data_IF_408074497938
#
_entry.id   IF_408074497938
#
_cell.length_a   1.000
_cell.length_b   1.000
_cell.length_c   1.000
_cell.angle_alpha   90.00
_cell.angle_beta   90.00
_cell.angle_gamma   90.00
#
_symmetry.space_group_name_H-M   'P 1'
#
loop_
_entity.id
_entity.type
_entity.pdbx_description
1 polymer ?
#
# COMPACT_ATOMS: atom_id res chain seq x y z
N UNK A 1 25.56 -1.38 4.19
CA UNK A 1 24.50 -1.40 5.07
C UNK A 1 24.67 -2.81 5.35
N UNK A 2 24.60 -3.59 7.18
CA UNK A 2 24.67 -4.70 7.22
C UNK A 2 23.96 -5.63 7.35
N UNK A 3 23.72 -7.13 7.01
CA UNK A 3 22.49 -8.02 6.74
C UNK A 3 21.64 -7.44 7.78
N UNK A 4 20.54 -7.43 7.86
CA UNK A 4 19.00 -7.64 9.31
C UNK A 4 19.19 -6.08 9.88
N UNK A 5 19.70 -5.00 9.37
CA UNK A 5 19.43 -3.57 9.74
C UNK A 5 18.15 -3.43 8.56
N UNK A 6 17.04 -2.66 9.36
CA UNK A 6 15.81 -2.23 9.00
C UNK A 6 16.46 -0.33 8.38
N UNK A 7 16.53 -0.28 7.05
CA UNK A 7 16.63 0.89 6.43
C UNK A 7 15.54 2.14 7.33
N UNK A 8 16.20 2.61 8.00
CA UNK A 8 15.54 4.27 8.84
C UNK A 8 15.93 5.87 7.83
N UNK A 9 14.80 6.46 8.23
CA UNK A 9 15.10 8.10 7.23
C UNK A 9 16.48 8.36 7.40
N UNK A 10 16.93 8.13 8.56
CA UNK A 10 18.92 8.40 8.90
C UNK A 10 19.43 7.70 7.72
N UNK A 11 18.94 6.46 7.86
CA UNK A 11 20.04 5.85 7.03
C UNK A 11 19.65 5.98 5.54
N UNK A 12 18.70 6.26 5.09
CA UNK A 12 18.18 6.34 3.47
C UNK A 12 18.43 8.11 3.51
N UNK A 13 18.54 9.35 3.90
CA UNK A 13 18.80 10.35 3.96
C UNK A 13 20.60 10.18 3.42
N UNK A 14 21.09 9.18 4.26
CA UNK A 14 22.85 9.44 4.25
C UNK A 14 23.08 8.77 2.79
N UNK A 15 22.01 8.13 2.36
CA UNK A 15 22.02 7.34 0.89
C UNK A 15 21.67 8.30 -0.10
N UNK A 16 20.70 8.94 0.31
CA UNK A 16 20.73 10.21 -0.76
C UNK A 16 21.96 11.30 -1.00
N UNK A 17 22.65 11.52 0.09
CA UNK A 17 23.79 12.56 0.28
C UNK A 17 24.98 11.96 -0.64
N UNK A 18 25.08 10.51 -0.69
CA UNK A 18 25.80 9.80 -1.13
C UNK A 18 25.67 10.06 -2.97
N UNK A 19 24.37 9.32 -3.03
CA UNK A 19 23.75 9.69 -4.64
C UNK A 19 24.10 10.91 -4.81
N UNK A 20 24.18 12.06 -4.29
CA UNK A 20 24.02 13.67 -4.69
C UNK A 20 25.39 13.92 -5.00
N UNK A 21 26.31 13.34 -4.44
CA UNK A 21 27.87 13.53 -4.76
C UNK A 21 28.22 12.59 -5.90
N UNK A 22 27.98 11.31 -6.08
CA UNK A 22 28.18 10.62 -7.28
C UNK A 22 26.74 10.92 -8.65
N UNK A 23 26.28 11.91 -8.14
CA UNK A 23 25.59 12.47 -10.13
C UNK A 23 26.35 13.55 -10.34
N UNK A 24 25.99 13.36 -12.06
CA UNK A 24 26.84 14.07 -12.81
C UNK A 24 26.08 15.67 -12.89
N UNK A 25 26.35 16.63 -12.81
CA UNK A 25 25.93 18.06 -12.78
C UNK A 25 25.02 17.97 -14.46
N UNK A 26 23.76 18.70 -14.05
CA UNK A 26 22.50 18.27 -14.64
C UNK A 26 22.29 20.24 -15.86
N UNK A 27 22.59 20.19 -17.23
CA UNK A 27 22.88 21.01 -17.89
C UNK A 27 21.51 21.83 -17.89
N UNK A 28 20.50 20.91 -17.85
CA UNK A 28 18.77 21.62 -18.11
C UNK A 28 18.27 21.50 -16.98
N UNK A 29 18.49 21.29 -16.00
CA UNK A 29 17.34 20.85 -14.98
C UNK A 29 17.47 21.47 -14.16
N UNK A 30 17.15 22.40 -12.70
CA UNK A 30 17.14 22.79 -11.37
C UNK A 30 17.74 22.18 -10.27
N UNK A 31 17.27 20.19 -11.04
CA UNK A 31 18.19 19.30 -9.79
C UNK A 31 17.45 18.01 -10.19
N UNK A 32 17.90 16.86 -9.73
CA UNK A 32 17.62 15.30 -10.71
C UNK A 32 16.06 14.89 -10.18
N UNK A 33 15.43 14.33 -10.77
CA UNK A 33 13.98 13.57 -10.53
C UNK A 33 14.44 12.31 -10.02
N UNK A 34 14.06 12.24 -8.78
CA UNK A 34 14.10 10.76 -7.83
C UNK A 34 12.33 10.24 -7.85
N UNK A 35 12.20 9.34 -8.23
CA UNK A 35 11.28 8.31 -8.61
C UNK A 35 12.30 7.17 -7.01
N UNK A 36 10.98 7.41 -6.17
CA UNK A 36 11.43 6.52 -4.84
C UNK A 36 9.62 6.01 -4.60
N UNK A 37 10.08 4.33 -4.09
CA UNK A 37 8.34 4.38 -3.26
C UNK A 37 7.77 4.72 -1.97
N UNK A 38 6.39 4.96 -1.37
CA UNK A 38 6.20 5.48 -0.43
C UNK A 38 6.55 4.99 0.68
N UNK A 39 7.46 4.01 0.25
CA UNK A 39 8.13 2.89 2.12
C UNK A 39 8.68 4.43 3.07
N UNK A 40 8.52 3.73 4.25
CA UNK A 40 8.36 4.54 5.74
C UNK A 40 9.47 5.51 5.59
N UNK A 41 10.78 5.16 4.67
CA UNK A 41 12.18 6.01 5.19
C UNK A 41 11.92 7.59 3.76
N UNK A 42 11.22 7.05 3.16
CA UNK A 42 10.93 8.00 1.86
C UNK A 42 9.99 8.75 1.81
N UNK A 43 9.11 8.69 3.00
CA UNK A 43 8.14 9.61 3.13
C UNK A 43 8.28 10.47 4.06
N UNK A 44 9.27 10.53 5.04
CA UNK A 44 9.65 10.69 6.18
C UNK A 44 9.69 12.39 5.73
N UNK A 45 9.54 13.39 7.25
CA UNK A 45 9.34 14.86 6.94
C UNK A 45 10.67 14.92 6.50
N UNK A 46 11.78 14.41 7.12
CA UNK A 46 13.30 14.73 7.35
C UNK A 46 13.77 14.23 5.98
N UNK A 47 12.94 13.48 5.20
CA UNK A 47 13.78 12.73 3.34
C UNK A 47 13.12 13.66 3.38
N UNK A 48 12.02 14.13 3.13
CA UNK A 48 10.98 15.47 2.42
C UNK A 48 11.94 16.14 2.12
N UNK A 49 12.32 16.65 3.46
CA UNK A 49 13.25 17.80 3.69
C UNK A 49 14.61 17.93 2.77
N UNK A 50 15.06 16.82 3.29
CA UNK A 50 16.59 16.25 2.66
C UNK A 50 16.37 16.99 0.74
N UNK A 51 15.04 16.21 0.09
CA UNK A 51 14.46 16.28 -1.22
C UNK A 51 14.82 17.94 -1.47
N UNK A 52 14.43 18.53 -0.62
CA UNK A 52 13.89 20.03 -0.66
C UNK A 52 15.43 20.79 -0.61
N UNK A 53 16.43 20.25 0.02
CA UNK A 53 17.31 21.03 0.63
C UNK A 53 18.40 20.84 -0.56
N UNK A 54 18.21 19.41 -0.98
CA UNK A 54 19.19 19.16 -2.23
C UNK A 54 19.18 19.14 -3.44
N UNK A 55 18.00 20.28 -3.71
CA UNK A 55 16.66 20.29 -4.97
C UNK A 55 16.46 19.35 -6.28
N UNK A 56 16.14 18.02 -5.20
CA UNK A 56 15.71 17.16 -6.11
C UNK A 56 13.84 17.09 -6.00
N UNK A 57 13.47 16.89 -7.78
CA UNK A 57 12.63 16.87 -8.03
C UNK A 57 11.87 15.38 -7.29
N UNK A 58 10.60 15.02 -7.17
CA UNK A 58 9.79 13.90 -5.91
C UNK A 58 9.02 13.62 -7.55
N UNK A 59 8.65 13.12 -8.11
CA UNK A 59 7.69 12.39 -8.94
C UNK A 59 6.27 11.87 -7.76
N UNK A 60 5.70 12.80 -7.89
CA UNK A 60 4.05 12.74 -7.10
C UNK A 60 4.07 10.95 -6.94
N UNK A 61 3.87 10.40 -6.52
CA UNK A 61 2.92 9.21 -6.61
C UNK A 61 1.49 8.83 -5.65
N UNK A 62 0.52 8.18 -6.81
CA UNK A 62 -0.88 7.60 -6.31
C UNK A 62 -0.77 7.64 -4.74
N UNK A 63 -1.45 7.86 -3.68
CA UNK A 63 -1.96 7.04 -2.57
C UNK A 63 -2.07 5.87 -3.05
N UNK A 64 -1.81 5.05 -2.39
CA UNK A 64 -1.64 2.97 -2.41
C UNK A 64 -3.00 2.78 -2.97
N UNK A 65 -3.29 2.51 -4.37
CA UNK A 65 -4.04 2.08 -4.42
C UNK A 65 -2.92 1.01 -4.80
N UNK A 66 -3.80 -0.38 -5.29
CA UNK A 66 -3.34 -1.62 -5.70
C UNK A 66 -2.31 -1.39 -6.89
N UNK A 67 -2.65 -0.54 -7.72
CA UNK A 67 -2.11 0.59 -8.98
C UNK A 67 -0.54 0.77 -8.29
N UNK A 68 0.37 0.74 -8.68
CA UNK A 68 1.63 1.41 -9.18
C UNK A 68 2.68 1.69 -7.84
N UNK A 69 3.16 0.54 -7.88
CA UNK A 69 4.76 0.70 -7.53
C UNK A 69 5.28 1.32 -8.41
N UNK A 70 5.97 2.27 -9.29
CA UNK A 70 6.84 2.55 -10.59
C UNK A 70 7.53 1.79 -10.78
N UNK A 71 8.42 1.32 -9.98
CA UNK A 71 9.49 0.32 -10.36
C UNK A 71 8.80 -0.89 -10.76
N UNK A 72 7.72 -1.78 -10.06
CA UNK A 72 6.95 -2.65 -10.54
C UNK A 72 6.73 -3.00 -11.98
N UNK A 73 6.00 -1.10 -12.92
CA UNK A 73 5.53 -2.22 -14.24
C UNK A 73 5.96 -1.91 -15.54
N UNK A 74 7.22 -0.65 -15.16
CA UNK A 74 8.34 -0.91 -16.42
C UNK A 74 9.82 -1.54 -15.77
N UNK A 75 10.26 -1.27 -14.58
CA UNK A 75 11.28 -1.58 -14.91
C UNK A 75 11.86 -2.87 -14.35
N UNK A 76 10.81 -3.34 -13.06
CA UNK A 76 10.74 -4.66 -12.73
C UNK A 76 10.30 -5.58 -13.64
N UNK A 77 9.70 -5.65 -14.50
CA UNK A 77 9.24 -6.34 -15.51
C UNK A 77 9.92 -6.81 -16.51
N UNK A 78 10.91 -5.43 -16.64
CA UNK A 78 11.63 -5.96 -18.13
C UNK A 78 13.26 -6.16 -17.09
N UNK A 79 13.41 -6.44 -15.80
CA UNK A 79 14.55 -6.66 -14.77
C UNK A 79 14.42 -7.95 -14.64
N UNK A 80 12.61 -8.78 -14.77
CA UNK A 80 12.35 -9.79 -14.20
C UNK A 80 12.36 -10.64 -15.47
N UNK A 81 11.77 -10.41 -16.25
CA UNK A 81 11.94 -11.21 -17.87
C UNK A 81 13.71 -11.67 -17.78
N UNK A 82 14.41 -10.08 -17.89
CA UNK A 82 16.28 -10.59 -17.70
C UNK A 82 17.05 -11.41 -16.94
N UNK A 83 15.81 -11.32 -16.02
CA UNK A 83 16.78 -12.23 -14.51
C UNK A 83 16.17 -14.22 -14.84
N UNK A 84 15.14 -14.18 -15.63
CA UNK A 84 14.47 -15.46 -15.88
C UNK A 84 15.51 -16.42 -15.98
N UNK A 85 15.09 -17.31 -15.86
CA UNK A 85 15.89 -18.48 -15.34
C UNK A 85 17.74 -18.86 -15.19
N UNK A 86 17.62 -17.54 -15.31
CA UNK A 86 18.96 -17.38 -14.09
C UNK A 86 19.42 -17.69 -12.94
N UNK A 87 20.67 -18.80 -11.99
CA UNK A 87 20.70 -18.82 -10.67
C UNK A 87 21.82 -18.11 -10.14
N UNK A 88 21.99 -17.49 -9.19
CA UNK A 88 22.98 -16.92 -8.54
C UNK A 88 23.02 -17.36 -7.72
N UNK A 89 24.64 -17.89 -7.43
CA UNK A 89 25.11 -18.70 -6.21
C UNK A 89 25.91 -17.69 -4.96
N UNK A 90 26.11 -16.61 -5.21
CA UNK A 90 26.35 -15.85 -4.82
C UNK A 90 25.45 -14.43 -4.91
N UNK A 91 25.68 -13.11 -3.15
CA UNK A 91 25.34 -12.12 -3.83
C UNK A 91 25.60 -11.20 -4.66
N UNK A 92 26.79 -10.97 -4.88
CA UNK A 92 27.70 -10.28 -5.88
C UNK A 92 27.44 -10.80 -7.47
N UNK A 93 27.32 -12.10 -7.48
CA UNK A 93 26.09 -12.74 -8.95
C UNK A 93 25.25 -11.86 -8.76
N UNK A 94 24.42 -11.14 -8.38
CA UNK A 94 22.87 -10.80 -8.42
C UNK A 94 23.35 -9.26 -8.74
N UNK A 95 24.59 -8.65 -7.84
CA UNK A 95 24.56 -7.56 -7.72
C UNK A 95 25.43 -7.47 -9.21
N UNK A 96 26.17 -7.95 -9.82
CA UNK A 96 26.44 -7.72 -11.25
C UNK A 96 25.82 -8.07 -12.09
N UNK A 97 24.89 -8.79 -11.94
CA UNK A 97 23.58 -9.54 -13.18
C UNK A 97 22.35 -7.49 -12.93
N UNK A 98 22.46 -7.53 -11.66
CA UNK A 98 21.15 -6.28 -12.14
C UNK A 98 22.34 -4.72 -12.55
N UNK A 99 23.68 -4.73 -12.14
CA UNK A 99 24.44 -3.56 -12.92
C UNK A 99 24.30 -3.58 -14.40
N UNK A 100 24.80 -4.88 -14.55
CA UNK A 100 24.51 -5.29 -16.04
C UNK A 100 22.70 -5.36 -16.85
N UNK A 101 21.84 -5.09 -16.17
CA UNK A 101 20.70 -4.73 -16.62
C UNK A 101 21.03 -3.23 -16.56
N UNK A 102 21.03 -2.81 -15.78
CA UNK A 102 21.14 -0.90 -15.86
C UNK A 102 21.88 -0.28 -17.35
N UNK A 103 23.01 -1.29 -16.96
CA UNK A 103 24.04 -0.72 -17.84
C UNK A 103 23.68 -1.14 -19.19
N UNK A 104 22.40 -2.05 -19.53
CA UNK A 104 21.59 -2.17 -20.84
C UNK A 104 21.06 -1.55 -21.49
N UNK A 105 20.40 -0.43 -20.56
CA UNK A 105 19.31 0.25 -20.65
C UNK A 105 19.54 2.01 -21.31
N UNK A 106 19.33 1.99 -22.14
CA UNK A 106 19.37 3.40 -22.77
C UNK A 106 18.52 4.39 -22.10
N UNK A 107 18.83 5.92 -22.48
CA UNK A 107 17.88 7.11 -21.64
C UNK A 107 16.55 6.51 -22.02
N UNK A 108 16.02 6.32 -23.17
CA UNK A 108 14.88 6.54 -23.35
C UNK A 108 14.06 5.20 -22.85
N UNK A 109 14.61 4.14 -22.40
CA UNK A 109 14.00 3.12 -21.97
C UNK A 109 13.32 3.85 -20.45
N UNK A 110 13.77 4.37 -19.39
CA UNK A 110 13.92 5.10 -18.04
C UNK A 110 12.67 6.55 -18.60
N UNK A 111 12.59 7.22 -19.58
CA UNK A 111 12.43 7.98 -19.98
C UNK A 111 10.57 7.54 -20.25
N UNK A 112 10.23 6.43 -20.90
CA UNK A 112 8.94 5.59 -21.38
C UNK A 112 8.62 4.90 -20.24
N UNK A 113 9.34 4.50 -19.16
CA UNK A 113 8.99 4.54 -18.02
C UNK A 113 8.54 5.56 -17.49
N UNK A 114 9.34 6.16 -16.94
CA UNK A 114 8.37 7.96 -16.59
C UNK A 114 7.01 8.13 -16.90
N UNK A 115 7.16 8.40 -18.04
CA UNK A 115 5.97 8.82 -19.01
C UNK A 115 4.99 7.73 -18.67
N UNK A 116 5.10 6.98 -18.89
CA UNK A 116 4.03 6.02 -18.39
C UNK A 116 3.47 6.13 -16.91
N UNK A 117 4.00 6.19 -15.93
CA UNK A 117 3.57 6.88 -14.83
C UNK A 117 2.71 7.65 -15.11
N UNK A 118 2.94 9.30 -15.84
CA UNK A 118 2.16 9.85 -15.82
C UNK A 118 1.32 9.97 -16.31
N UNK A 119 0.89 8.58 -16.99
CA UNK A 119 -0.18 8.66 -18.23
C UNK A 119 -0.76 7.05 -18.13
N UNK A 120 -0.21 6.38 -16.70
CA UNK A 120 -1.51 5.33 -16.64
C UNK A 120 -2.61 5.94 -16.10
N UNK A 121 -3.36 5.16 -16.83
CA UNK A 121 -5.08 5.61 -16.25
C UNK A 121 -5.20 4.27 -14.66
N UNK A 122 -6.38 5.03 -14.22
CA UNK A 122 -6.33 4.67 -12.84
C UNK A 122 -7.33 3.57 -13.08
N UNK A 123 -6.96 2.19 -11.98
CA UNK A 123 -8.18 1.42 -12.26
C UNK A 123 -9.45 2.03 -12.40
N UNK A 124 -10.15 1.11 -13.00
CA UNK A 124 -11.59 1.15 -13.14
C UNK A 124 -11.97 0.40 -11.78
N UNK A 125 -13.13 0.39 -12.00
CA UNK A 125 -14.28 0.08 -10.89
C UNK A 125 -14.37 -1.28 -10.72
N UNK A 126 -14.57 -1.66 -11.72
CA UNK A 126 -14.16 -3.32 -12.01
C UNK A 126 -13.19 -4.09 -11.88
N UNK A 127 -12.04 -3.85 -12.25
CA UNK A 127 -10.69 -3.89 -11.69
C UNK A 127 -10.53 -3.46 -10.37
N UNK A 128 -11.07 -2.61 -9.81
CA UNK A 128 -10.77 -2.25 -8.16
C UNK A 128 -11.50 -3.10 -7.75
N UNK A 129 -12.48 -3.63 -7.74
CA UNK A 129 -13.53 -4.52 -7.01
C UNK A 129 -13.07 -5.80 -6.97
N UNK A 130 -12.16 -6.39 -8.68
CA UNK A 130 -11.51 -8.04 -8.51
C UNK A 130 -10.38 -8.05 -8.01
N UNK A 131 -9.36 -6.53 -7.61
CA UNK A 131 -8.34 -7.05 -7.01
C UNK A 131 -8.72 -6.91 -5.40
N UNK A 132 -9.63 -6.20 -5.05
CA UNK A 132 -10.19 -6.28 -3.45
C UNK A 132 -10.78 -7.90 -3.28
N UNK A 133 -11.54 -8.31 -4.21
CA UNK A 133 -12.01 -9.85 -4.34
C UNK A 133 -11.17 -11.15 -4.18
N UNK A 134 -10.08 -10.84 -4.82
CA UNK A 134 -8.70 -11.61 -4.97
C UNK A 134 -7.99 -11.54 -3.38
N UNK A 135 -7.93 -10.01 -2.90
CA UNK A 135 -7.49 -10.10 -1.70
C UNK A 135 -7.84 -10.79 -1.02
N UNK A 136 -9.10 -10.71 -0.71
CA UNK A 136 -9.95 -10.82 0.76
C UNK A 136 -10.17 -12.74 0.15
N UNK A 137 -10.04 -13.27 -1.01
CA UNK A 137 -9.70 -14.62 -0.84
C UNK A 137 -8.63 -14.87 -0.80
N UNK A 138 -7.43 -14.38 -1.15
CA UNK A 138 -6.49 -15.03 -0.49
C UNK A 138 -6.27 -14.53 1.10
N UNK A 139 -6.65 -13.31 1.83
CA UNK A 139 -6.74 -13.61 3.16
C UNK A 139 -7.99 -14.39 3.58
N UNK A 140 -8.90 -14.97 3.30
CA UNK A 140 -10.25 -16.19 3.49
C UNK A 140 -9.25 -17.25 3.50
N UNK A 141 -8.43 -17.69 2.85
CA UNK A 141 -7.69 -19.06 2.33
C UNK A 141 -6.75 -19.10 3.68
N UNK A 142 -5.58 -17.78 3.74
CA UNK A 142 -5.20 -17.93 4.90
C UNK A 142 -5.50 -18.34 6.53
N UNK A 143 -6.97 -17.99 6.69
CA UNK A 143 -7.59 -17.89 7.97
C UNK A 143 -8.02 -19.30 7.84
N UNK A 144 -8.07 -20.33 6.82
CA UNK A 144 -8.95 -21.38 6.60
C UNK A 144 -8.50 -22.77 6.06
N UNK A 145 -6.74 -22.09 5.73
CA UNK A 145 -5.95 -23.32 4.81
C UNK A 145 -5.98 -24.43 5.98
N UNK A 146 -6.06 -24.33 7.55
CA UNK A 146 -5.32 -25.29 8.08
C UNK A 146 -6.21 -25.24 9.73
N UNK A 147 -6.03 -26.20 11.05
CA UNK A 147 -6.62 -26.31 11.79
C UNK A 147 -6.31 -25.33 12.83
N UNK A 148 -5.39 -24.16 12.44
CA UNK A 148 -5.10 -23.04 13.06
C UNK A 148 -5.36 -22.28 11.46
N UNK A 149 -5.46 -20.50 12.21
CA UNK A 149 -5.44 -19.84 11.05
C UNK A 149 -4.15 -19.08 10.65
N UNK A 150 -3.95 -18.94 9.85
CA UNK A 150 -2.78 -17.98 9.56
C UNK A 150 -2.93 -16.09 9.42
N UNK A 151 -2.95 -15.45 10.86
CA UNK A 151 -2.72 -14.43 10.60
C UNK A 151 -1.87 -13.30 10.02
N UNK A 152 -1.81 -12.70 9.02
CA UNK A 152 -0.77 -12.16 8.06
C UNK A 152 -0.32 -10.86 9.29
N UNK A 153 -0.51 -10.38 9.84
CA UNK A 153 -0.60 -9.35 10.56
C UNK A 153 0.02 -7.30 9.93
N UNK A 154 0.20 -7.71 8.67
CA UNK A 154 0.84 -6.62 8.35
C UNK A 154 -0.19 -6.18 6.47
N UNK A 155 -1.55 -6.34 6.82
CA UNK A 155 -2.33 -6.17 5.57
C UNK A 155 -2.20 -4.67 5.33
N UNK A 156 -1.95 -4.33 4.27
CA UNK A 156 -2.05 -2.93 3.59
C UNK A 156 -2.02 -2.85 2.20
N UNK A 157 -2.40 -2.14 1.58
CA UNK A 157 -2.10 -1.69 0.08
C UNK A 157 -0.76 -1.91 -0.26
N UNK A 158 0.21 -1.78 0.17
CA UNK A 158 1.91 -2.02 -0.35
C UNK A 158 2.01 -3.14 0.09
N UNK A 159 1.32 -4.54 0.57
CA UNK A 159 1.88 -5.86 0.59
C UNK A 159 0.69 -6.07 -0.11
N UNK A 160 -0.10 -5.82 -1.06
CA UNK A 160 -1.14 -6.75 -2.09
C UNK A 160 -0.74 -6.14 -3.28
N UNK A 161 0.60 -6.76 -3.99
CA UNK A 161 1.00 -6.96 -4.86
C UNK A 161 0.27 -7.18 -6.50
N UNK A 162 0.29 -6.73 -7.34
CA UNK A 162 -0.42 -6.99 -8.68
C UNK A 162 0.42 -7.41 -9.52
N UNK A 163 -0.01 -9.07 -10.35
CA UNK A 163 1.00 -9.30 -11.37
C UNK A 163 1.05 -8.08 -13.06
N UNK A 164 1.06 -9.22 -13.89
CA UNK A 164 0.85 -8.34 -15.49
C UNK A 164 -0.63 -8.41 -15.42
N UNK A 165 -1.57 -9.18 -14.91
CA UNK A 165 -3.16 -9.78 -15.31
C UNK A 165 -3.43 -8.78 -13.90
N UNK A 166 -3.35 -7.91 -13.57
CA UNK A 166 -3.57 -7.42 -12.22
C UNK A 166 -4.41 -8.00 -11.30
N UNK A 167 -3.71 -9.53 -11.02
CA UNK A 167 -3.97 -10.13 -10.21
C UNK A 167 -3.43 -9.63 -8.91
N UNK A 168 -4.37 -9.78 -8.13
CA UNK A 168 -4.02 -9.48 -6.20
C UNK A 168 -3.03 -10.87 -6.01
N UNK A 169 -1.73 -10.87 -4.92
CA UNK A 169 -1.05 -11.52 -4.23
C UNK A 169 -0.46 -11.07 -3.14
N UNK A 170 -0.63 -11.58 -1.95
CA UNK A 170 -0.44 -11.00 -0.98
C UNK A 170 1.23 -11.26 -0.92
N UNK A 171 1.85 -10.29 -0.25
CA UNK A 171 3.55 -10.06 0.02
C UNK A 171 3.86 -10.16 1.95
N UNK A 172 4.79 -9.96 1.61
CA UNK A 172 5.85 -9.68 3.35
C UNK A 172 5.05 -10.27 4.21
N UNK A 173 5.08 -11.94 3.96
CA UNK A 173 4.42 -12.14 5.27
C UNK A 173 5.38 -12.20 7.01
N UNK A 174 6.29 -11.70 6.99
CA UNK A 174 7.55 -11.28 7.98
C UNK A 174 7.12 -11.73 9.49
N UNK A 175 5.43 -10.92 9.18
CA UNK A 175 4.62 -10.54 10.15
C UNK A 175 3.30 -11.79 10.85
N UNK A 176 3.35 -12.93 9.75
CA UNK A 176 2.54 -13.61 9.81
C UNK A 176 2.87 -14.95 10.75
N UNK A 177 1.66 -15.15 11.58
CA UNK A 177 1.55 -15.82 12.79
C UNK A 177 0.63 -16.96 12.77
N UNK A 178 0.72 -18.37 13.29
CA UNK A 178 -0.47 -18.93 13.47
C UNK A 178 -1.44 -18.67 14.68
N UNK A 179 -2.53 -18.16 14.77
CA UNK A 179 -3.71 -17.99 15.18
C UNK A 179 -4.18 -18.26 16.34
N UNK A 180 -3.55 -19.37 16.90
CA UNK A 180 -3.83 -20.23 18.30
C UNK A 180 -2.86 -19.81 19.52
N UNK A 181 -2.70 -18.04 18.87
CA UNK A 181 -1.70 -17.49 20.16
C UNK A 181 -2.21 -16.54 20.47
N UNK A 182 -3.51 -16.85 21.21
CA UNK A 182 -3.82 -14.59 22.27
C UNK A 182 -2.52 -14.90 22.84
N UNK A 183 -1.47 -14.53 22.63
CA UNK A 183 -0.15 -13.79 23.29
C UNK A 183 -0.97 -13.22 24.18
N UNK A 184 -0.61 -12.73 25.93
CA UNK A 184 -0.66 -11.97 26.97
C UNK A 184 0.69 -11.79 26.60
N UNK A 185 0.64 -10.33 26.92
CA UNK A 185 1.60 -9.29 26.06
C UNK A 185 2.82 -9.45 27.32
N UNK A 186 3.25 -10.49 27.68
CA UNK A 186 4.54 -10.67 28.42
C UNK A 186 5.77 -11.22 27.93
N UNK A 187 5.52 -11.93 26.71
CA UNK A 187 6.67 -12.52 25.69
C UNK A 187 7.13 -11.61 25.11
N UNK A 188 8.10 -11.59 24.72
CA UNK A 188 8.97 -10.55 23.96
C UNK A 188 8.89 -10.97 22.44
N UNK A 189 7.88 -10.69 21.94
CA UNK A 189 7.82 -10.37 20.55
C UNK A 189 8.49 -9.26 19.75
N UNK A 190 9.05 -9.19 19.05
CA UNK A 190 9.73 -8.04 18.68
C UNK A 190 8.86 -7.26 18.37
N UNK A 191 8.45 -6.11 18.23
CA UNK A 191 7.01 -5.31 18.01
C UNK A 191 6.84 -5.31 16.71
N UNK A 192 5.88 -5.48 15.99
CA UNK A 192 5.50 -4.82 15.16
C UNK A 192 5.84 -3.74 14.93
N UNK A 193 6.36 -3.53 13.43
CA UNK A 193 6.71 -1.81 13.34
C UNK A 193 5.54 -0.38 13.64
N UNK A 194 5.96 -0.68 14.88
CA UNK A 194 5.51 0.37 15.63
C UNK A 194 5.21 2.21 15.64
N UNK A 195 6.19 2.69 14.55
CA UNK A 195 7.06 3.76 14.78
C UNK A 195 6.49 4.54 13.80
N UNK A 196 5.49 4.34 13.19
CA UNK A 196 5.49 4.88 11.77
C UNK A 196 4.03 5.19 11.75
N UNK A 197 3.66 6.29 11.46
CA UNK A 197 2.09 6.66 11.82
C UNK A 197 1.04 6.20 10.55
N UNK A 198 1.62 5.89 9.16
CA UNK A 198 1.38 5.09 8.08
C UNK A 198 1.07 4.06 8.51
N UNK A 199 1.61 2.88 9.17
CA UNK A 199 1.09 1.74 9.21
C UNK A 199 0.47 1.70 10.43
N UNK A 200 0.70 2.37 11.69
CA UNK A 200 0.06 3.01 12.57
C UNK A 200 -1.84 2.81 12.59
N UNK A 201 -1.60 3.32 10.99
CA UNK A 201 -3.22 3.55 10.39
C UNK A 201 -4.16 2.28 10.08
N UNK A 202 -3.13 1.10 9.90
CA UNK A 202 -3.65 0.34 9.81
C UNK A 202 -4.10 -1.22 10.66
N UNK A 203 -3.57 -0.66 11.95
CA UNK A 203 -3.84 -1.32 13.09
C UNK A 203 -4.92 -0.90 14.09
N UNK A 204 -5.56 -2.07 14.51
CA UNK A 204 -6.93 -1.90 15.04
C UNK A 204 -6.59 -1.41 16.63
N UNK A 205 -7.47 -0.32 17.44
CA UNK A 205 -7.42 -0.14 18.29
C UNK A 205 -6.85 -0.83 19.47
N UNK A 206 -7.42 -2.03 19.88
CA UNK A 206 -7.32 -3.26 20.78
C UNK A 206 -5.97 -3.85 20.42
N UNK A 207 -5.56 -3.72 19.66
CA UNK A 207 -4.40 -4.19 19.14
C UNK A 207 -3.30 -3.48 19.16
N UNK A 208 -3.29 -2.01 19.60
CA UNK A 208 -2.51 -1.19 20.07
C UNK A 208 -2.64 -0.91 21.19
N UNK A 209 -3.59 -1.55 22.07
CA UNK A 209 -3.53 -1.25 23.32
C UNK A 209 -3.22 -2.39 24.08
N UNK A 210 -3.78 -3.51 23.49
CA UNK A 210 -4.07 -4.80 24.45
C UNK A 210 -3.08 -5.62 23.94
N UNK A 211 -2.48 -5.66 22.78
CA UNK A 211 -1.48 -6.88 21.26
C UNK A 211 -2.67 -7.68 21.22
N UNK A 212 -3.77 -7.83 21.32
CA UNK A 212 -4.39 -8.66 21.04
C UNK A 212 -4.59 -9.17 19.46
N UNK A 213 -3.96 -10.26 19.26
CA UNK A 213 -3.71 -10.90 18.00
C UNK A 213 -4.53 -11.79 17.97
N UNK A 214 -5.46 -11.71 16.80
CA UNK A 214 -6.34 -12.20 15.74
C UNK A 214 -6.71 -12.31 14.82
N UNK A 215 -7.59 -13.08 13.86
CA UNK A 215 -7.72 -12.88 12.48
C UNK A 215 -8.42 -11.68 12.11
N UNK A 216 -9.20 -10.88 13.33
CA UNK A 216 -10.05 -9.94 12.95
C UNK A 216 -9.23 -8.62 13.07
N UNK A 217 -8.10 -8.72 13.36
CA UNK A 217 -6.46 -7.79 12.68
C UNK A 217 -6.31 -7.58 11.39
N UNK A 218 -6.38 -8.58 10.75
CA UNK A 218 -6.35 -8.48 9.37
C UNK A 218 -7.78 -7.99 8.56
N UNK A 219 -8.85 -8.19 9.27
CA UNK A 219 -9.78 -7.88 9.11
C UNK A 219 -10.23 -6.46 9.07
N UNK A 220 -9.78 -5.63 10.27
CA UNK A 220 -9.59 -4.60 10.52
C UNK A 220 -8.38 -3.52 9.10
N UNK A 221 -7.43 -4.26 9.15
CA UNK A 221 -6.53 -3.76 7.69
C UNK A 221 -6.77 -3.87 6.30
N UNK A 222 -7.44 -4.75 6.31
CA UNK A 222 -8.29 -4.94 5.05
C UNK A 222 -9.33 -4.09 5.08
N UNK A 223 -10.28 -3.59 6.12
CA UNK A 223 -11.08 -2.39 5.87
C UNK A 223 -10.53 -1.30 5.26
N UNK A 224 -9.48 -0.54 6.00
CA UNK A 224 -8.87 0.46 5.79
C UNK A 224 -8.08 0.13 4.13
N UNK A 225 -7.79 -0.90 3.76
CA UNK A 225 -7.48 -0.88 2.36
C UNK A 225 -8.91 -0.97 1.50
N UNK A 226 -9.78 -1.36 1.62
CA UNK A 226 -11.10 -1.07 1.05
C UNK A 226 -11.65 0.39 1.31
N UNK A 227 -11.26 1.00 1.97
CA UNK A 227 -11.32 2.54 2.17
C UNK A 227 -10.15 3.65 1.13
N UNK A 228 -8.85 2.68 0.78
CA UNK A 228 -8.16 3.17 0.25
C UNK A 228 -8.33 3.41 -1.09
N UNK A 229 -9.02 1.94 -1.19
CA UNK A 229 -8.84 1.89 -3.04
C UNK A 229 -10.59 2.20 -3.51
N UNK A 230 -11.66 2.68 -2.36
CA UNK A 230 -12.69 3.47 -2.50
C UNK A 230 -12.38 4.87 -3.36
N UNK A 231 -11.73 5.68 -2.06
CA UNK A 231 -11.25 6.77 -2.19
C UNK A 231 -10.51 7.49 -2.86
N UNK A 232 -9.42 6.72 -2.90
CA UNK A 232 -7.93 6.96 -3.23
C UNK A 232 -7.23 7.78 -2.43
N UNK A 233 -7.21 7.76 -1.18
CA UNK A 233 -7.23 8.46 -0.30
C UNK A 233 -6.00 7.51 0.52
N UNK A 234 -4.92 8.05 1.01
CA UNK A 234 -4.06 7.25 1.91
C UNK A 234 -4.84 7.05 3.34
N UNK A 235 -4.26 6.07 3.68
CA UNK A 235 -4.52 5.74 5.35
C UNK A 235 -4.29 6.58 6.42
N UNK A 236 -3.20 7.12 6.19
CA UNK A 236 -2.93 8.45 6.99
C UNK A 236 -2.71 9.88 6.44
N UNK A 237 -2.56 10.79 6.08
CA UNK A 237 -2.58 12.19 5.78
C UNK A 237 -1.86 13.15 6.80
N UNK A 238 -1.23 14.32 7.06
CA UNK A 238 -1.30 15.06 8.11
C UNK A 238 -2.14 16.06 7.27
N UNK A 239 -2.42 16.14 6.48
CA UNK A 239 -2.82 17.15 6.01
C UNK A 239 -4.32 17.32 5.32
N UNK A 240 -5.19 16.14 6.24
CA UNK A 240 -6.29 15.89 6.51
C UNK A 240 -6.52 15.62 8.06
N UNK A 241 -8.19 16.52 8.37
CA UNK A 241 -8.03 16.39 9.74
C UNK A 241 -9.92 15.13 9.84
N UNK A 242 -10.09 14.35 10.38
CA UNK A 242 -8.94 13.26 11.20
C UNK A 242 -7.88 12.72 10.17
N UNK A 243 -6.78 12.63 10.91
CA UNK A 243 -5.63 12.14 10.04
C UNK A 243 -5.82 10.64 9.35
N UNK A 244 -6.52 9.62 10.32
CA UNK A 244 -7.12 8.67 9.90
C UNK A 244 -7.88 8.83 8.88
N UNK A 245 -8.32 7.96 8.24
CA UNK A 245 -8.96 7.20 7.22
C UNK A 245 -10.26 6.88 7.38
N UNK A 246 -10.15 6.03 8.38
CA UNK A 246 -11.55 5.11 8.98
C UNK A 246 -12.20 6.77 9.44
N UNK A 247 -11.53 6.87 10.29
CA UNK A 247 -12.10 8.03 11.16
C UNK A 247 -12.44 9.40 10.42
N UNK A 248 -11.91 9.88 9.28
CA UNK A 248 -12.34 10.84 8.34
C UNK A 248 -13.78 10.22 7.52
N UNK A 249 -13.40 8.95 7.15
CA UNK A 249 -14.70 8.41 6.07
C UNK A 249 -15.92 8.41 7.10
N UNK A 250 -16.14 7.93 8.31
CA UNK A 250 -16.98 8.02 9.69
C UNK A 250 -17.35 9.53 9.45
N UNK A 251 -16.38 10.45 10.22
CA UNK A 251 -17.01 11.96 10.18
C UNK A 251 -17.78 12.20 9.15
N UNK A 252 -17.20 12.23 7.68
CA UNK A 252 -18.00 12.68 6.13
C UNK A 252 -19.19 12.13 5.74
N UNK A 253 -19.13 10.24 6.59
CA UNK A 253 -20.37 10.08 5.96
C UNK A 253 -21.33 10.42 6.87
N UNK A 254 -21.49 10.42 8.21
CA UNK A 254 -21.89 11.31 9.18
C UNK A 254 -22.87 12.14 9.23
N UNK A 255 -21.99 12.99 8.51
CA UNK A 255 -22.46 14.86 8.12
C UNK A 255 -22.61 14.71 7.13
N UNK A 256 -22.55 14.25 5.82
CA UNK A 256 -23.49 13.92 4.55
C UNK A 256 -24.89 13.19 4.67
N UNK A 257 -24.75 12.21 5.33
CA UNK A 257 -25.71 11.59 5.28
C UNK A 257 -27.20 12.17 5.92
N UNK A 258 -27.70 13.52 6.52
CA UNK A 258 -28.19 14.53 6.97
C UNK A 258 -29.01 15.36 5.58
N UNK A 259 -27.71 15.49 4.28
CA UNK A 259 -28.30 16.35 3.32
C UNK A 259 -29.23 15.31 2.29
N UNK A 260 -30.20 16.30 2.13
CA UNK A 260 -30.63 16.09 0.70
C UNK A 260 -30.35 15.22 -0.59
N UNK A 261 -28.97 15.62 -0.86
CA UNK A 261 -28.16 15.70 -1.89
C UNK A 261 -27.15 14.30 -1.36
N UNK A 262 -27.63 13.62 -0.19
CA UNK A 262 -26.23 12.58 -0.18
C UNK A 262 -25.76 11.93 -0.84
N UNK A 263 -25.87 10.74 -1.62
CA UNK A 263 -25.57 10.61 -2.39
C UNK A 263 -24.52 11.25 -3.81
N UNK A 264 -25.19 12.25 -4.46
CA UNK A 264 -23.97 12.94 -4.91
C UNK A 264 -23.06 13.67 -4.15
N UNK A 265 -23.14 14.14 -3.06
CA UNK A 265 -22.29 14.89 -2.04
C UNK A 265 -21.10 14.09 -1.48
N UNK A 266 -21.88 12.32 -1.09
CA UNK A 266 -20.79 11.55 -0.76
C UNK A 266 -19.71 11.02 -1.89
N UNK A 267 -20.13 10.55 -3.47
CA UNK A 267 -19.64 10.79 -4.48
C UNK A 267 -18.35 11.89 -4.19
N UNK A 268 -18.95 12.77 -4.60
CA UNK A 268 -18.13 14.10 -5.18
C UNK A 268 -16.65 14.09 -4.02
N UNK A 269 -17.19 13.58 -2.51
CA UNK A 269 -16.15 14.06 -1.58
C UNK A 269 -15.62 12.98 -1.36
N UNK A 270 -15.94 11.67 -1.79
CA UNK A 270 -15.46 10.10 -1.00
C UNK A 270 -14.83 9.34 -2.06
N UNK A 271 -15.12 9.59 -3.28
CA UNK A 271 -14.82 9.20 -4.56
C UNK A 271 -13.32 9.10 -5.22
N UNK A 272 -12.87 8.56 -5.39
CA UNK A 272 -11.60 8.30 -5.91
C UNK A 272 -11.80 9.83 -7.41
N UNK A 273 -11.29 10.55 -7.18
CA UNK A 273 -11.42 11.48 -7.92
C UNK A 273 -10.92 11.33 -9.23
N UNK A 274 -9.93 10.32 -9.26
CA UNK A 274 -9.29 10.01 -10.57
C UNK A 274 -9.88 9.40 -11.73
N UNK A 275 -10.97 8.37 -11.47
CA UNK A 275 -11.63 7.93 -12.27
C UNK A 275 -13.15 8.55 -12.39
N UNK A 276 -13.52 8.30 -13.63
CA UNK A 276 -15.12 9.53 -13.53
C UNK A 276 -15.83 7.91 -13.13
N UNK A 277 -17.29 8.10 -12.11
CA UNK A 277 -18.34 7.27 -11.89
C UNK A 277 -18.93 6.97 -12.51
N UNK A 278 -19.96 6.10 -13.11
CA UNK A 278 -20.68 5.98 -13.92
C UNK A 278 -22.12 5.55 -12.97
N UNK A 279 -23.75 5.38 -13.59
CA UNK A 279 -24.28 5.01 -12.27
C UNK A 279 -24.13 3.47 -12.21
N UNK A 280 -23.71 2.65 -12.78
CA UNK A 280 -23.34 1.39 -12.82
C UNK A 280 -22.26 1.24 -11.87
N UNK A 281 -20.82 1.74 -12.05
CA UNK A 281 -19.93 1.38 -10.81
C UNK A 281 -20.15 2.04 -9.36
N UNK A 282 -21.35 3.41 -9.62
CA UNK A 282 -21.52 3.75 -8.15
C UNK A 282 -21.91 2.71 -6.96
N UNK A 283 -22.42 1.28 -7.83
CA UNK A 283 -22.60 0.37 -6.71
C UNK A 283 -21.47 -0.31 -5.76
N UNK A 284 -20.26 -0.15 -6.80
CA UNK A 284 -19.05 -0.65 -6.74
C UNK A 284 -18.35 0.33 -5.27
N UNK A 285 -18.35 1.59 -5.37
CA UNK A 285 -18.17 2.42 -4.65
C UNK A 285 -18.60 1.99 -3.48
N UNK A 286 -19.90 2.32 -3.58
CA UNK A 286 -20.65 2.55 -2.24
C UNK A 286 -20.40 1.21 -1.41
N UNK A 287 -20.55 -0.62 -1.95
CA UNK A 287 -20.30 -1.16 -1.15
C UNK A 287 -18.99 -1.37 -1.02
N UNK A 288 -17.82 -0.74 -1.60
CA UNK A 288 -16.18 -1.01 -1.04
C UNK A 288 -16.57 -0.07 0.32
N UNK A 289 -16.96 1.19 0.07
CA UNK A 289 -17.19 1.74 1.48
C UNK A 289 -17.67 1.20 2.46
N UNK A 290 -18.76 0.51 1.98
CA UNK A 290 -19.40 0.32 3.21
C UNK A 290 -18.66 -0.70 3.56
N UNK A 291 -18.22 -2.01 2.91
CA UNK A 291 -17.34 -3.19 3.50
C UNK A 291 -16.19 -2.89 4.36
N UNK A 292 -15.06 -1.81 3.80
CA UNK A 292 -14.41 -1.21 4.63
C UNK A 292 -15.13 -0.29 5.82
N UNK A 293 -16.17 0.67 5.97
CA UNK A 293 -16.35 1.20 7.35
C UNK A 293 -16.68 0.20 8.15
N UNK A 294 -17.40 -0.94 7.61
CA UNK A 294 -17.97 -2.04 8.74
C UNK A 294 -16.82 -3.38 9.33
N UNK A 295 -15.97 -3.59 8.52
CA UNK A 295 -14.24 -4.04 8.39
C UNK A 295 -13.69 -3.10 9.69
N UNK A 296 -13.52 -1.89 9.59
CA UNK A 296 -12.93 -1.13 10.24
C UNK A 296 -13.46 -0.73 11.32
N UNK A 297 -14.87 -0.84 11.85
CA UNK A 297 -15.24 -0.77 13.08
C UNK A 297 -14.48 -1.03 14.27
N UNK A 298 -14.59 -0.56 15.67
CA UNK A 298 -13.70 -0.33 17.13
C UNK A 298 -14.10 -1.53 17.47
N UNK A 299 -15.13 -2.09 17.17
CA UNK A 299 -15.72 -3.50 18.46
C UNK A 299 -15.24 -4.58 17.56
N UNK A 300 -14.41 -5.29 17.51
CA UNK A 300 -13.50 -6.48 16.71
C UNK A 300 -14.50 -7.70 16.42
N UNK A 301 -16.04 -7.52 17.12
CA UNK A 301 -16.73 -8.67 17.48
C UNK A 301 -17.88 -8.47 16.47
N UNK A 302 -18.24 -6.96 15.73
CA UNK A 302 -18.69 -6.53 14.50
C UNK A 302 -18.26 -6.49 13.35
N UNK A 303 -17.12 -6.95 13.54
CA UNK A 303 -16.45 -6.84 12.07
C UNK A 303 -16.93 -8.33 11.37
N UNK A 304 -17.31 -7.96 10.29
CA UNK A 304 -17.06 -9.24 9.49
C UNK A 304 -15.90 -10.23 9.12
N UNK A 305 -16.49 -11.66 8.86
CA UNK A 305 -15.51 -12.45 8.44
C UNK A 305 -15.07 -12.32 7.00
N UNK A 306 -14.14 -12.62 6.64
CA UNK A 306 -13.26 -12.71 5.29
C UNK A 306 -14.55 -13.72 3.92
N UNK A 307 -14.91 -14.37 4.64
CA UNK A 307 -16.46 -15.10 4.15
C UNK A 307 -17.41 -14.54 3.98
N UNK A 308 -17.80 -13.82 4.94
CA UNK A 308 -18.74 -12.20 4.37
C UNK A 308 -18.62 -10.83 3.78
N UNK A 309 -17.31 -11.03 3.92
CA UNK A 309 -16.64 -10.03 2.82
C UNK A 309 -16.41 -10.80 1.28
N UNK A 310 -16.12 -11.55 1.08
CA UNK A 310 -15.71 -12.18 -0.41
C UNK A 310 -17.33 -12.47 -0.57
N UNK A 311 -18.44 -12.84 0.13
CA UNK A 311 -20.09 -13.01 -0.86
C UNK A 311 -20.28 -11.48 -1.25
N UNK A 312 -20.65 -10.87 -0.19
CA UNK A 312 -20.58 -8.89 -0.37
C UNK A 312 -19.64 -8.49 -1.13
N UNK A 313 -18.60 -9.08 -1.76
CA UNK A 313 -18.13 -8.72 -3.36
C UNK A 313 -18.09 -9.52 -4.12
N UNK A 314 -18.67 -11.09 -4.12
CA UNK A 314 -19.09 -11.10 -5.53
C UNK A 314 -20.79 -11.03 -5.99
N UNK A 315 -21.15 -10.61 -4.81
CA UNK A 315 -22.89 -10.12 -5.41
C UNK A 315 -23.08 -9.18 -5.68
N UNK A 316 -21.82 -8.21 -5.96
CA UNK A 316 -21.83 -6.90 -7.18
C UNK A 316 -21.49 -6.96 -8.15
#
# INVERSE_FOLDING_TARGET
MKPGQSITADTYCAQIDKLRHNLPTMVRRRGPIILQDNARPHAAKKTVAKFRELGYEVLEHPPYSPDLVPTDFHLFKHLSSFLNGRIFKTPDDAKTAFKKFINSRNPEFYNRGIKKLNNTSPLSWDTKKSICLGSALGLHFLHTIGTAPIIHGDVKCANILLDKHLEPKLGDFGLSRDGQVELDASDKSPMIASHIKGTLAYLPPEFTRSKILTTKLDVYSFGVVLLEVATGQRAYSDNREPHGLVNFVAKRYNELRRRSNFEEELFKELSDKRVPITKDEAAIFKKLLHLGSQASVEDRLKRPSFSEIVVALQEL
#
